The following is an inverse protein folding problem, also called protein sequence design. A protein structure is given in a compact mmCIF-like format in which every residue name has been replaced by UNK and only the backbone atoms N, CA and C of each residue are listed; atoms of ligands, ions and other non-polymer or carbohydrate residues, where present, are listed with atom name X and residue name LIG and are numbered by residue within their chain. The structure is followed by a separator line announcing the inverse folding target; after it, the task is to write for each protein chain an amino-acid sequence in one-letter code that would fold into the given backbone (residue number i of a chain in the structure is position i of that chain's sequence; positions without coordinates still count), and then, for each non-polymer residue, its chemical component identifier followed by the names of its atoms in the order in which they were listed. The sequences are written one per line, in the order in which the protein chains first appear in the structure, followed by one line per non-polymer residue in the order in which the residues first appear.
data_IF_767684824887
#
_entry.id   IF_767684824887
#
_cell.length_a   1.000
_cell.length_b   1.000
_cell.length_c   1.000
_cell.angle_alpha   90.00
_cell.angle_beta   90.00
_cell.angle_gamma   90.00
#
_symmetry.space_group_name_H-M   'P 1'
#
loop_
_entity.id
_entity.type
_entity.pdbx_description
1 polymer ?
#
# COMPACT_ATOMS: atom_id res chain seq x y z
N UNK A 1 9.45 -19.39 -0.89
CA UNK A 1 8.61 -17.96 0.63
C UNK A 1 8.75 -17.03 -1.15
N UNK A 2 7.66 -16.62 -0.50
CA UNK A 2 6.76 -15.55 -1.80
C UNK A 2 7.06 -14.00 -1.28
N UNK A 3 8.25 -13.28 -1.56
CA UNK A 3 8.91 -11.59 -1.08
C UNK A 3 7.11 -11.05 -0.86
N UNK A 4 5.94 -10.99 -2.13
CA UNK A 4 4.89 -10.26 -2.04
C UNK A 4 4.50 -10.23 -0.50
N UNK A 5 4.12 -11.75 -0.53
CA UNK A 5 3.82 -12.25 1.39
C UNK A 5 4.79 -11.34 2.28
N UNK A 6 6.10 -11.33 2.05
CA UNK A 6 6.67 -10.35 3.02
C UNK A 6 6.89 -8.66 2.90
N UNK A 7 6.65 -8.39 1.82
CA UNK A 7 6.38 -7.00 1.21
C UNK A 7 4.56 -6.63 1.82
N UNK A 8 3.80 -7.56 1.86
CA UNK A 8 2.81 -6.90 2.73
C UNK A 8 2.90 -6.96 3.83
N UNK A 9 3.72 -7.92 4.70
CA UNK A 9 3.67 -7.75 6.43
C UNK A 9 4.49 -6.15 6.36
N UNK A 10 5.47 -6.27 5.80
CA UNK A 10 6.41 -4.83 5.89
C UNK A 10 5.58 -3.38 5.52
N UNK A 11 4.48 -3.19 4.74
CA UNK A 11 3.73 -2.24 4.38
C UNK A 11 2.54 -2.40 5.80
N UNK A 12 2.39 -3.62 6.32
CA UNK A 12 1.71 -3.43 7.67
C UNK A 12 2.14 -2.70 9.26
N UNK A 13 3.42 -3.29 9.14
CA UNK A 13 4.43 -2.79 10.30
C UNK A 13 4.52 -1.11 9.58
N UNK A 14 4.57 -0.59 8.55
CA UNK A 14 4.78 0.44 8.33
C UNK A 14 3.54 1.19 8.12
N UNK A 15 2.51 0.85 8.97
CA UNK A 15 1.00 1.23 8.87
C UNK A 15 0.74 2.41 7.98
N UNK A 16 0.91 1.98 6.69
CA UNK A 16 0.08 1.44 5.28
C UNK A 16 -0.93 0.69 4.93
N UNK A 17 -0.86 -0.45 5.31
CA UNK A 17 -2.07 -1.44 5.58
C UNK A 17 -2.13 -2.00 6.82
N UNK A 18 -4.17 -2.16 6.88
CA UNK A 18 -4.53 -2.23 8.07
C UNK A 18 -3.92 -3.87 8.46
N UNK A 19 -3.97 -4.45 9.60
CA UNK A 19 -3.04 -5.88 9.70
C UNK A 19 -4.20 -6.94 9.08
N UNK A 20 -5.47 -6.75 9.42
CA UNK A 20 -6.81 -6.96 8.62
C UNK A 20 -7.08 -7.29 6.95
N UNK A 21 -6.35 -6.52 6.54
CA UNK A 21 -6.08 -5.96 4.92
C UNK A 21 -6.27 -7.29 4.13
N UNK A 22 -7.31 -7.56 2.83
CA UNK A 22 -7.58 -8.58 2.18
C UNK A 22 -6.03 -9.21 1.98
N UNK A 23 -5.13 -8.07 1.66
CA UNK A 23 -4.22 -9.63 1.03
C UNK A 23 -3.27 -10.31 2.12
N UNK A 24 -3.86 -10.04 3.56
CA UNK A 24 -3.04 -11.13 4.48
C UNK A 24 -3.90 -12.26 4.27
N UNK A 25 -5.22 -12.37 3.56
CA UNK A 25 -5.51 -13.89 3.61
C UNK A 25 -5.36 -14.67 2.75
N UNK A 26 -5.23 -16.52 3.17
CA UNK A 26 -4.33 -17.54 2.54
C UNK A 26 -4.87 -17.99 1.20
N UNK A 27 -5.88 -17.07 0.62
CA UNK A 27 -6.35 -17.05 -0.60
C UNK A 27 -5.68 -15.75 -1.61
N UNK A 28 -5.12 -14.44 -0.68
CA UNK A 28 -4.31 -13.48 -1.88
C UNK A 28 -3.54 -13.98 -2.41
N UNK A 29 -3.99 -13.29 -3.53
CA UNK A 29 -2.39 -13.39 -4.49
C UNK A 29 -1.79 -12.39 -5.11
N UNK A 30 -0.63 -12.26 -5.71
CA UNK A 30 0.28 -10.85 -5.67
C UNK A 30 -0.32 -9.97 -6.30
N UNK A 31 -1.43 -10.28 -7.29
CA UNK A 31 -2.36 -9.30 -7.76
C UNK A 31 -2.95 -8.54 -7.22
N UNK A 32 -3.37 -9.23 -5.47
CA UNK A 32 -4.02 -8.13 -4.96
C UNK A 32 -3.41 -7.59 -4.21
N UNK A 33 -2.25 -7.75 -3.85
CA UNK A 33 -1.34 -6.45 -3.78
C UNK A 33 -0.99 -5.22 -4.91
N UNK A 34 -1.06 -5.88 -5.88
CA UNK A 34 -0.53 -5.06 -7.46
C UNK A 34 -1.25 -3.76 -7.12
N UNK A 35 -2.72 -4.77 -7.36
CA UNK A 35 -4.13 -3.63 -7.04
C UNK A 35 -4.15 -2.85 -5.95
N UNK A 36 -4.07 -3.23 -4.87
CA UNK A 36 -3.99 -2.25 -3.34
C UNK A 36 -2.83 -1.40 -3.87
N UNK A 37 -1.61 -1.36 -4.47
CA UNK A 37 -0.42 -0.24 -4.66
C UNK A 37 -0.57 0.40 -6.35
N UNK A 38 -1.56 0.29 -6.98
CA UNK A 38 -1.90 0.49 -8.25
C UNK A 38 -2.16 1.56 -8.43
N UNK A 39 -2.79 2.72 -7.59
CA UNK A 39 -3.12 4.04 -7.60
C UNK A 39 -1.77 4.78 -7.45
N UNK A 40 -0.78 4.02 -6.59
CA UNK A 40 0.28 5.29 -5.84
C UNK A 40 0.02 5.60 -4.47
N UNK A 41 -1.11 6.17 -3.98
CA UNK A 41 -1.79 6.42 -3.05
C UNK A 41 -0.91 5.92 -1.69
N UNK A 42 -0.90 4.78 -1.94
CA UNK A 42 -0.46 4.27 -0.35
C UNK A 42 1.33 4.19 -0.65
N UNK A 43 1.59 4.34 -1.67
CA UNK A 43 3.03 4.56 -1.78
C UNK A 43 3.62 5.26 -1.30
N UNK A 44 2.70 6.85 -1.56
CA UNK A 44 3.06 7.71 -0.87
C UNK A 44 2.77 8.38 0.03
N UNK A 45 1.84 7.73 0.70
CA UNK A 45 1.55 7.67 2.41
C UNK A 45 2.84 6.16 3.06
N UNK A 46 3.03 5.77 2.32
CA UNK A 46 4.62 4.86 2.97
C UNK A 46 5.93 6.18 3.27
N UNK A 47 6.11 6.69 2.14
CA UNK A 47 7.38 7.19 2.53
C UNK A 47 7.30 8.54 3.46
N UNK A 48 5.83 8.79 3.96
CA UNK A 48 5.39 9.75 5.27
C UNK A 48 5.43 9.27 6.28
N UNK A 49 5.54 7.82 6.31
CA UNK A 49 5.08 7.16 7.53
C UNK A 49 6.61 6.81 7.83
N UNK A 50 7.54 6.43 7.25
CA UNK A 50 8.89 6.33 7.23
C UNK A 50 9.93 7.90 7.65
N UNK A 51 9.21 8.87 6.80
CA UNK A 51 9.80 10.07 7.45
C UNK A 51 8.58 10.92 6.84
N UNK A 52 8.75 11.88 7.89
CA UNK A 52 7.38 13.34 7.84
C UNK A 52 8.18 13.87 6.66
N UNK A 53 7.06 14.71 6.34
CA UNK A 53 7.09 15.54 5.20
C UNK A 53 7.45 15.15 4.33
N UNK A 54 7.76 14.17 3.57
CA UNK A 54 8.53 13.47 2.08
C UNK A 54 8.21 13.82 1.26
N UNK A 55 6.14 13.86 1.03
CA UNK A 55 5.53 14.42 -0.06
C UNK A 55 4.32 14.70 0.54
N UNK A 56 4.53 16.36 -0.27
CA UNK A 56 3.38 17.02 0.11
C UNK A 56 1.53 16.15 -0.40
N UNK A 57 0.99 15.48 0.53
CA UNK A 57 -0.15 14.85 0.04
C UNK A 57 -1.26 15.61 -0.96
N UNK A 58 -1.29 17.20 -0.57
CA UNK A 58 -2.02 17.89 -1.36
C UNK A 58 -1.68 18.18 -2.94
N UNK A 59 -0.30 17.73 -3.38
CA UNK A 59 -0.62 17.71 -4.82
C UNK A 59 -0.19 16.42 -5.43
N UNK A 60 -0.75 15.42 -4.37
CA UNK A 60 -1.44 14.27 -5.27
C UNK A 60 -3.22 13.69 -5.19
N UNK A 61 -3.39 13.13 -6.52
CA UNK A 61 -4.92 12.81 -6.36
C UNK A 61 -4.92 11.33 -5.36
N UNK A 62 -6.01 12.22 -4.25
CA UNK A 62 -6.00 11.10 -3.25
C UNK A 62 -7.01 10.21 -3.50
N UNK A 63 -7.67 10.89 -4.70
CA UNK A 63 -8.44 9.92 -5.04
C UNK A 63 -8.76 9.63 -6.62
N UNK A 64 -8.07 9.06 -7.27
CA UNK A 64 -7.42 8.95 -8.50
C UNK A 64 -9.26 8.39 -9.35
N UNK A 65 -10.00 8.69 -10.25
CA UNK A 65 -11.54 8.65 -10.89
C UNK A 65 -11.38 7.35 -11.60
N UNK A 66 -9.66 6.97 -11.69
CA UNK A 66 -9.63 5.75 -12.77
C UNK A 66 -8.49 4.86 -11.84
N UNK A 67 -9.31 3.74 -11.14
CA UNK A 67 -9.27 2.95 -11.25
C UNK A 67 -10.02 1.85 -10.87
N UNK A 68 -10.32 1.33 -12.04
CA UNK A 68 -11.00 0.30 -13.16
C UNK A 68 -10.73 -0.74 -13.16
#
# INVERSE_FOLDING_TARGET
MEYWRQCSLWLINCKVLPRNHRVTADSAQVFDLAQTLRDGVLLCQLLNNLKPDTINLKEINLRPQMSQ
#
